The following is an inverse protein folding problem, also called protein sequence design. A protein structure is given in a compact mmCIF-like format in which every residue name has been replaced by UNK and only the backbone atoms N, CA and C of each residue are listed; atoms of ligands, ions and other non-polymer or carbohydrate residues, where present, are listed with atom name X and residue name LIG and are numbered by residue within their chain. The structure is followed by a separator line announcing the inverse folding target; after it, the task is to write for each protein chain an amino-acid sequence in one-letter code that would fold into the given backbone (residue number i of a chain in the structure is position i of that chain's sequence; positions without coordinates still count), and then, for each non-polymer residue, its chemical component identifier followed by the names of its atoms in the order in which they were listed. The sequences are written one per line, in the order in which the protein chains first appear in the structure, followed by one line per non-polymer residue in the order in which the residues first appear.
data_IF_460841196750
#
_entry.id   IF_460841196750
#
_cell.length_a   1.000
_cell.length_b   1.000
_cell.length_c   1.000
_cell.angle_alpha   90.00
_cell.angle_beta   90.00
_cell.angle_gamma   90.00
#
_symmetry.space_group_name_H-M   'P 1'
#
loop_
_entity.id
_entity.type
_entity.pdbx_description
1 polymer ?
#
# COMPACT_ATOMS: atom_id res chain seq x y z
N UNK A 1 5.95 -15.84 -0.60
CA UNK A 1 4.48 -15.61 0.44
C UNK A 1 4.53 -16.66 1.37
N UNK A 2 4.64 -16.02 2.77
CA UNK A 2 4.25 -16.73 3.91
C UNK A 2 3.00 -17.80 4.34
N UNK A 3 2.14 -17.28 3.66
CA UNK A 3 1.13 -17.13 3.42
C UNK A 3 0.67 -18.84 3.06
N UNK A 4 1.42 -18.98 1.68
CA UNK A 4 1.20 -20.24 0.14
C UNK A 4 2.21 -21.04 1.50
N UNK A 5 3.54 -21.04 2.07
CA UNK A 5 4.21 -21.73 3.08
C UNK A 5 3.20 -22.11 4.38
N UNK A 6 2.34 -21.47 4.66
CA UNK A 6 1.07 -22.23 5.74
C UNK A 6 0.00 -23.13 5.21
N UNK A 7 -0.53 -22.11 3.76
CA UNK A 7 -1.78 -23.17 3.53
C UNK A 7 -1.26 -24.27 2.37
N UNK A 8 -0.53 -24.37 1.79
CA UNK A 8 0.03 -25.08 0.89
C UNK A 8 -0.38 -24.43 -0.47
N UNK A 9 -1.31 -23.58 -0.85
CA UNK A 9 -1.93 -23.00 -1.85
C UNK A 9 -2.76 -22.02 -1.67
N UNK A 10 -2.63 -21.46 -2.93
CA UNK A 10 -3.59 -20.07 -3.03
C UNK A 10 -4.57 -20.28 -2.69
N UNK A 11 -5.66 -21.69 -3.54
CA UNK A 11 -6.88 -21.80 -2.96
C UNK A 11 -7.41 -21.97 -1.88
N UNK A 12 -5.98 -22.76 -1.21
CA UNK A 12 -6.18 -23.10 0.35
C UNK A 12 -6.20 -22.22 1.44
N UNK A 13 -5.54 -20.81 0.87
CA UNK A 13 -5.46 -19.10 1.53
C UNK A 13 -6.75 -18.63 1.46
N UNK A 14 -7.20 -18.61 0.02
CA UNK A 14 -8.76 -17.76 -0.10
C UNK A 14 -9.89 -18.80 0.38
N UNK A 15 -9.93 -20.05 0.95
CA UNK A 15 -10.66 -20.80 1.40
C UNK A 15 -10.98 -20.44 2.55
N UNK A 16 -9.55 -20.38 3.55
CA UNK A 16 -8.97 -19.93 4.68
C UNK A 16 -10.03 -18.28 4.66
N UNK A 17 -9.68 -17.71 4.24
CA UNK A 17 -10.35 -16.10 4.37
C UNK A 17 -11.85 -15.83 4.23
N UNK A 18 -12.41 -16.18 3.07
CA UNK A 18 -13.81 -16.68 3.13
C UNK A 18 -14.44 -16.98 4.28
N UNK A 19 -13.61 -17.64 5.09
CA UNK A 19 -14.35 -18.31 6.43
C UNK A 19 -14.96 -16.80 7.90
N UNK A 20 -14.23 -15.73 7.31
CA UNK A 20 -14.63 -14.20 7.80
C UNK A 20 -16.08 -13.85 7.50
N UNK A 21 -16.37 -14.67 6.34
CA UNK A 21 -18.17 -13.82 6.32
C UNK A 21 -18.77 -15.20 6.95
N UNK A 22 -18.51 -16.35 7.39
CA UNK A 22 -18.92 -17.23 7.74
C UNK A 22 -20.10 -16.77 9.26
N UNK A 23 -21.23 -17.01 9.07
CA UNK A 23 -21.93 -17.02 10.00
C UNK A 23 -22.64 -15.27 10.63
N UNK A 24 -21.98 -14.54 9.66
CA UNK A 24 -22.15 -12.92 9.67
C UNK A 24 -23.52 -13.20 10.19
N UNK A 25 -23.72 -11.59 10.74
CA UNK A 25 -24.76 -11.80 11.64
C UNK A 25 -25.36 -9.94 11.22
N UNK A 26 -24.53 -9.28 10.68
CA UNK A 26 -24.87 -8.18 10.15
C UNK A 26 -24.82 -7.55 8.75
N UNK A 27 -23.49 -7.62 8.56
CA UNK A 27 -22.97 -7.51 7.29
C UNK A 27 -21.63 -7.98 7.20
N UNK A 28 -21.29 -8.67 5.45
CA UNK A 28 -20.32 -8.73 5.04
C UNK A 28 -19.80 -7.84 4.26
N UNK A 29 -18.54 -6.67 4.70
CA UNK A 29 -18.02 -5.81 4.26
C UNK A 29 -17.12 -6.56 3.26
N UNK A 30 -16.83 -5.84 1.65
CA UNK A 30 -16.04 -6.64 0.61
C UNK A 30 -15.64 -5.44 -0.46
N UNK A 31 -14.92 -5.62 -0.91
CA UNK A 31 -13.91 -4.64 -2.12
C UNK A 31 -14.73 -4.90 -3.02
N UNK A 32 -15.36 -4.73 -3.72
CA UNK A 32 -15.81 -4.74 -5.09
C UNK A 32 -15.29 -4.73 -6.65
N UNK A 33 -13.83 -4.21 -6.03
CA UNK A 33 -12.74 -4.39 -7.45
C UNK A 33 -11.95 -5.29 -7.30
N UNK A 34 -12.47 -6.48 -6.44
CA UNK A 34 -11.74 -7.51 -5.92
C UNK A 34 -12.89 -8.80 -6.08
N UNK A 35 -12.94 -9.44 -7.57
CA UNK A 35 -13.54 -10.51 -7.72
C UNK A 35 -13.52 -12.03 -6.39
N UNK A 36 -12.54 -11.77 -6.11
CA UNK A 36 -12.40 -12.80 -5.26
C UNK A 36 -13.45 -12.66 -3.99
N UNK A 37 -13.04 -11.61 -3.77
CA UNK A 37 -13.80 -11.49 -2.08
C UNK A 37 -15.33 -11.09 -2.33
N UNK A 38 -15.93 -10.74 -3.80
CA UNK A 38 -17.27 -10.81 -4.04
C UNK A 38 -17.66 -12.29 -4.35
N UNK A 39 -17.13 -13.33 -4.36
CA UNK A 39 -17.18 -14.50 -4.66
C UNK A 39 -17.35 -15.03 -3.15
N UNK A 40 -16.49 -14.71 -2.58
CA UNK A 40 -16.53 -15.64 -1.13
C UNK A 40 -17.56 -14.59 -0.18
N UNK A 41 -18.16 -13.80 -0.09
CA UNK A 41 -19.74 -13.02 0.34
C UNK A 41 -20.85 -13.69 -0.76
N UNK A 42 -20.73 -14.04 -1.78
CA UNK A 42 -21.74 -15.13 -2.88
C UNK A 42 -21.90 -15.77 -2.24
N UNK A 43 -20.91 -16.97 -1.80
CA UNK A 43 -21.02 -18.25 -1.06
C UNK A 43 -21.08 -18.64 0.41
N UNK A 44 -21.17 -17.51 0.75
CA UNK A 44 -20.65 -17.20 2.44
C UNK A 44 -22.21 -17.70 2.84
N UNK A 45 -22.33 -18.58 4.12
CA UNK A 45 -23.71 -18.91 4.93
C UNK A 45 -23.49 -18.18 6.07
N UNK A 46 -24.55 -17.02 6.18
CA UNK A 46 -25.02 -16.30 7.15
C UNK A 46 -26.24 -15.92 6.95
N UNK A 47 -26.44 -15.10 9.05
CA UNK A 47 -27.71 -15.18 9.17
C UNK A 47 -28.42 -14.68 8.47
N UNK A 48 -29.60 -14.69 8.79
CA UNK A 48 -30.57 -14.18 8.19
C UNK A 48 -31.32 -13.06 8.56
N UNK A 49 -31.27 -11.67 7.28
CA UNK A 49 -31.24 -10.81 7.24
C UNK A 49 -29.68 -9.88 7.67
N UNK A 50 -28.53 -10.56 7.32
CA UNK A 50 -27.18 -10.30 6.80
C UNK A 50 -26.82 -9.15 6.04
N UNK A 51 -26.37 -8.67 5.85
CA UNK A 51 -25.96 -7.41 4.28
C UNK A 51 -24.70 -7.55 3.51
N UNK A 52 -24.99 -7.95 1.82
CA UNK A 52 -23.29 -7.60 1.39
C UNK A 52 -23.20 -6.05 1.35
N UNK A 53 -22.30 -5.50 1.97
CA UNK A 53 -22.10 -4.03 1.68
C UNK A 53 -20.85 -3.98 1.24
N UNK A 54 -20.89 -3.27 0.12
CA UNK A 54 -19.60 -2.80 -0.92
C UNK A 54 -18.58 -1.89 -0.42
N UNK A 55 -17.19 -2.12 -0.19
CA UNK A 55 -16.71 -1.05 -0.76
C UNK A 55 -15.86 -0.62 -2.10
N UNK A 56 -15.54 0.56 -2.45
CA UNK A 56 -14.95 1.31 -3.67
C UNK A 56 -14.24 2.29 -3.41
N UNK A 57 -12.99 2.61 -4.13
CA UNK A 57 -12.10 4.10 -4.55
C UNK A 57 -13.38 4.72 -5.66
N UNK A 58 -14.39 4.09 -5.95
CA UNK A 58 -14.99 5.00 -7.18
C UNK A 58 -16.36 5.38 -6.85
N UNK A 59 -17.37 6.08 -7.47
CA UNK A 59 -18.60 6.09 -7.03
C UNK A 59 -19.54 5.29 -6.21
N UNK A 60 -19.85 4.86 -5.10
CA UNK A 60 -20.68 3.66 -4.45
C UNK A 60 -22.13 3.87 -5.06
N UNK A 61 -22.49 2.32 -5.43
CA UNK A 61 -24.11 2.08 -5.90
C UNK A 61 -24.97 1.67 -4.44
N UNK A 62 -25.92 1.80 -4.54
CA UNK A 62 -26.59 1.07 -3.47
C UNK A 62 -26.27 0.09 -2.38
N UNK A 63 -25.97 -0.01 -1.34
CA UNK A 63 -25.52 -0.89 -0.51
C UNK A 63 -23.90 -0.70 -0.76
N UNK A 64 -23.27 0.44 -0.85
CA UNK A 64 -21.71 0.57 -0.96
C UNK A 64 -21.43 1.82 -0.34
N UNK A 65 -19.83 1.91 0.22
CA UNK A 65 -19.05 2.84 0.33
C UNK A 65 -18.41 3.23 -0.07
N UNK A 66 -17.96 4.25 -0.82
CA UNK A 66 -16.95 5.06 -1.69
C UNK A 66 -16.99 6.38 -2.03
N UNK A 67 -16.11 7.13 -2.76
CA UNK A 67 -16.14 8.31 -3.13
C UNK A 67 -16.77 9.09 -4.30
N UNK A 68 -17.63 10.30 -3.84
CA UNK A 68 -17.74 10.76 -5.00
C UNK A 68 -17.36 12.10 -4.98
N UNK A 69 -16.35 11.89 -6.20
CA UNK A 69 -15.24 13.37 -6.10
C UNK A 69 -14.59 13.18 -5.01
N UNK A 70 -14.21 13.90 -4.08
CA UNK A 70 -13.29 14.00 -3.03
C UNK A 70 -13.90 13.96 -1.93
N UNK A 71 -15.27 13.28 -2.25
CA UNK A 71 -15.80 13.04 -0.74
C UNK A 71 -16.08 11.65 -0.34
N UNK A 72 -15.75 10.56 0.99
CA UNK A 72 -16.23 10.05 1.26
C UNK A 72 -17.41 9.24 1.29
N UNK A 73 -18.90 8.93 0.84
CA UNK A 73 -19.59 9.03 1.36
C UNK A 73 -20.63 7.37 1.24
N UNK A 74 -21.63 7.14 2.19
CA UNK A 74 -22.13 6.20 2.92
C UNK A 74 -23.46 6.15 2.19
N UNK A 75 -23.44 4.89 1.10
CA UNK A 75 -24.98 4.77 0.95
C UNK A 75 -25.05 3.01 1.11
N UNK A 76 -24.54 2.72 2.28
CA UNK A 76 -25.45 1.31 2.26
C UNK A 76 -26.12 1.85 3.86
N UNK A 77 -26.07 2.76 4.61
CA UNK A 77 -26.97 2.66 5.94
C UNK A 77 -27.70 4.10 6.59
N UNK A 78 -28.24 4.05 4.78
CA UNK A 78 -29.58 5.31 5.14
C UNK A 78 -30.49 4.55 4.46
N UNK A 79 -31.47 5.28 5.15
CA UNK A 79 -33.13 4.80 4.88
C UNK A 79 -33.47 4.70 3.31
N UNK A 80 -32.59 6.08 3.15
CA UNK A 80 -33.15 6.97 1.16
C UNK A 80 -31.75 6.75 0.67
N UNK A 81 -31.10 5.08 0.66
CA UNK A 81 -29.95 5.19 -0.08
C UNK A 81 -29.95 4.94 -1.60
N UNK A 82 -31.49 4.75 -1.97
CA UNK A 82 -31.59 4.68 -3.48
C UNK A 82 -31.15 6.26 -4.13
N UNK A 83 -31.69 7.24 -3.31
CA UNK A 83 -31.76 8.66 -4.05
C UNK A 83 -30.73 9.34 -3.16
N UNK A 84 -29.95 9.49 -1.93
CA UNK A 84 -29.26 9.96 -1.30
C UNK A 84 -27.93 9.26 -1.32
N UNK A 85 -26.64 10.05 -0.35
CA UNK A 85 -25.47 9.74 0.19
C UNK A 85 -25.13 10.59 1.22
N UNK A 86 -24.93 9.92 2.02
CA UNK A 86 -24.38 10.18 3.23
C UNK A 86 -22.50 10.88 2.96
N UNK A 87 -22.09 11.86 3.50
CA UNK A 87 -20.62 12.60 3.54
C UNK A 87 -20.32 12.14 4.85
N UNK A 88 -19.27 11.55 4.95
CA UNK A 88 -18.43 11.14 6.47
C UNK A 88 -17.34 11.97 6.40
N UNK A 89 -16.44 12.03 5.63
CA UNK A 89 -15.78 12.87 5.31
C UNK A 89 -14.60 13.05 3.87
N UNK A 90 -13.94 13.97 3.65
CA UNK A 90 -13.24 14.69 2.73
C UNK A 90 -12.05 14.15 2.39
N UNK A 91 -11.33 13.84 1.09
CA UNK A 91 -9.65 13.45 0.94
C UNK A 91 -9.04 14.50 1.32
N UNK A 92 -8.97 15.11 2.02
CA UNK A 92 -8.44 16.86 2.79
C UNK A 92 -8.36 16.42 4.04
N UNK A 93 -9.54 15.67 4.55
CA UNK A 93 -9.62 14.93 6.30
C UNK A 93 -8.66 13.84 6.23
N UNK A 94 -8.67 12.88 5.15
CA UNK A 94 -7.62 11.86 5.26
C UNK A 94 -6.40 12.11 4.67
N UNK A 95 -5.59 13.27 4.36
CA UNK A 95 -4.30 13.59 4.30
C UNK A 95 -3.51 13.24 5.48
N UNK A 96 -4.26 13.94 6.74
CA UNK A 96 -3.89 13.67 8.02
C UNK A 96 -3.36 12.27 8.45
N UNK A 97 -3.84 11.23 7.88
CA UNK A 97 -3.44 9.86 8.12
C UNK A 97 -2.52 9.47 7.53
N UNK A 98 -1.79 10.02 6.44
CA UNK A 98 -0.42 9.83 5.63
C UNK A 98 -1.06 10.43 3.98
N UNK A 99 0.13 9.48 3.16
CA UNK A 99 0.15 9.77 1.54
C UNK A 99 -1.34 9.46 1.01
N UNK A 100 -2.10 10.55 0.09
CA UNK A 100 -3.16 9.49 0.25
C UNK A 100 -2.92 8.76 -1.04
N UNK A 101 -2.96 7.39 -0.90
CA UNK A 101 -3.09 6.65 -2.05
C UNK A 101 -4.39 5.46 -2.53
N UNK A 102 -4.14 5.04 -3.44
CA UNK A 102 -5.80 4.75 -3.77
C UNK A 102 -6.03 3.35 -2.51
N UNK A 103 -4.71 2.81 -2.37
CA UNK A 103 -5.30 1.74 -0.80
C UNK A 103 -5.69 2.39 0.39
N UNK A 104 -4.85 3.59 0.33
CA UNK A 104 -5.27 4.37 1.88
C UNK A 104 -6.80 4.73 1.49
N UNK A 105 -7.81 5.39 0.45
CA UNK A 105 -8.52 5.39 0.54
C UNK A 105 -9.69 3.84 0.19
N UNK A 106 -8.85 2.54 -0.71
CA UNK A 106 -10.13 1.85 0.11
C UNK A 106 -10.30 1.36 1.63
N UNK A 107 -9.10 1.36 1.86
CA UNK A 107 -8.94 1.17 3.50
C UNK A 107 -9.58 2.13 4.28
N UNK A 108 -10.10 3.12 3.99
CA UNK A 108 -10.58 4.35 4.68
C UNK A 108 -12.35 4.38 4.59
N UNK A 109 -12.59 3.89 3.36
CA UNK A 109 -13.61 3.17 2.98
C UNK A 109 -14.53 1.32 3.07
N UNK A 110 -13.79 0.90 3.73
CA UNK A 110 -13.59 -0.29 4.28
C UNK A 110 -13.78 0.12 5.38
N UNK A 111 -13.17 0.68 6.60
CA UNK A 111 -12.91 1.05 8.01
C UNK A 111 -14.29 1.48 8.18
N UNK A 112 -14.80 2.57 6.98
CA UNK A 112 -15.96 3.50 7.30
C UNK A 112 -17.19 2.50 7.12
N UNK A 113 -17.24 1.27 6.33
CA UNK A 113 -18.09 0.50 5.93
C UNK A 113 -18.47 -0.99 6.89
N UNK A 114 -17.51 -1.02 7.91
CA UNK A 114 -17.35 -1.89 8.89
C UNK A 114 -18.27 -1.22 10.13
N UNK A 115 -17.86 0.21 10.24
CA UNK A 115 -17.94 0.81 11.39
C UNK A 115 -19.71 1.40 11.33
N UNK A 116 -20.04 1.56 10.32
CA UNK A 116 -21.09 1.77 10.36
C UNK A 116 -22.22 0.80 10.21
N UNK A 117 -21.95 -0.65 9.94
CA UNK A 117 -22.15 -1.66 10.19
C UNK A 117 -22.75 -2.83 11.37
N UNK A 118 -21.72 -1.72 12.20
CA UNK A 118 -21.83 -1.83 14.24
C UNK A 118 -22.78 -0.85 14.41
N UNK A 119 -23.47 0.39 13.48
CA UNK A 119 -24.59 1.52 14.09
C UNK A 119 -23.06 2.47 14.62
N UNK A 120 -22.37 2.88 14.39
CA UNK A 120 -21.10 4.21 14.81
C UNK A 120 -22.20 5.42 13.60
N UNK A 121 -22.07 6.38 14.45
CA UNK A 121 -22.34 7.87 13.71
C UNK A 121 -21.41 7.94 12.93
N UNK A 122 -21.72 9.07 11.84
CA UNK A 122 -20.92 9.37 11.04
C UNK A 122 -20.00 9.89 11.36
N UNK A 123 -20.22 11.18 12.40
CA UNK A 123 -19.37 12.01 13.40
C UNK A 123 -18.28 11.32 13.75
N UNK A 124 -18.60 10.38 14.31
CA UNK A 124 -17.83 9.93 15.25
C UNK A 124 -16.69 9.19 14.45
N UNK A 125 -17.06 8.52 13.26
CA UNK A 125 -16.23 7.65 12.17
C UNK A 125 -15.26 8.90 11.56
N UNK A 126 -15.77 10.52 11.36
CA UNK A 126 -15.32 11.15 10.61
C UNK A 126 -13.96 11.92 11.63
N UNK A 127 -14.35 11.86 12.72
CA UNK A 127 -13.41 12.34 14.25
C UNK A 127 -12.21 11.30 14.54
N UNK A 128 -12.63 9.88 14.37
CA UNK A 128 -11.58 8.84 14.20
C UNK A 128 -10.45 8.75 12.91
N UNK A 129 -11.30 9.06 11.81
CA UNK A 129 -10.59 9.08 10.63
C UNK A 129 -8.96 10.12 10.95
N UNK A 130 -9.70 11.49 11.33
CA UNK A 130 -9.42 12.74 11.64
C UNK A 130 -8.06 12.93 12.70
N UNK A 131 -8.11 11.90 13.52
CA UNK A 131 -7.20 11.09 14.74
C UNK A 131 -6.20 10.34 14.49
N UNK A 132 -6.82 9.19 13.17
CA UNK A 132 -6.28 8.21 13.25
C UNK A 132 -4.48 8.45 12.46
N UNK A 133 -3.47 8.00 12.41
CA UNK A 133 -2.42 7.69 11.98
C UNK A 133 -1.52 6.33 11.67
N UNK A 134 -0.99 6.19 10.32
CA UNK A 134 0.01 4.81 9.56
C UNK A 134 0.53 4.48 10.70
N UNK A 135 1.02 3.21 10.85
CA UNK A 135 2.11 2.96 11.57
C UNK A 135 3.36 3.58 10.84
N UNK A 136 4.11 3.80 11.52
CA UNK A 136 5.67 4.33 10.41
C UNK A 136 6.18 2.91 9.85
N UNK A 137 6.93 3.65 8.45
CA UNK A 137 7.33 3.02 7.38
C UNK A 137 6.15 2.46 6.36
N UNK A 138 5.15 2.47 6.79
CA UNK A 138 3.96 2.23 5.48
C UNK A 138 3.69 3.37 4.40
N UNK A 139 3.95 3.86 3.51
CA UNK A 139 4.44 5.14 2.70
C UNK A 139 4.25 6.37 3.45
N UNK A 140 5.48 6.54 4.12
CA UNK A 140 5.66 7.66 5.24
C UNK A 140 6.10 8.61 4.37
N UNK A 141 5.62 9.55 4.48
CA UNK A 141 6.56 10.99 3.96
C UNK A 141 7.79 11.31 4.68
N UNK A 142 8.96 10.74 4.29
CA UNK A 142 9.82 11.72 5.35
C UNK A 142 10.24 12.81 5.36
N UNK A 143 10.37 13.35 3.60
CA UNK A 143 10.54 14.67 3.37
C UNK A 143 10.44 14.83 2.36
N UNK A 144 10.12 16.45 1.89
CA UNK A 144 9.95 16.83 0.35
C UNK A 144 10.85 18.18 0.77
N UNK A 145 11.66 18.02 -0.47
CA UNK A 145 12.37 19.11 -0.92
C UNK A 145 12.58 19.32 -2.44
N UNK A 146 13.17 20.80 -2.72
CA UNK A 146 13.52 20.70 -4.00
C UNK A 146 12.22 19.92 -5.08
N UNK A 147 10.83 20.03 -4.84
CA UNK A 147 9.48 19.25 -5.69
C UNK A 147 10.31 17.63 -5.81
N UNK A 148 11.07 17.36 -4.80
CA UNK A 148 11.35 15.42 -4.70
C UNK A 148 11.02 15.70 -3.49
N UNK A 149 9.98 14.16 -3.41
CA UNK A 149 9.43 13.45 -1.80
C UNK A 149 10.15 12.09 -1.71
N UNK A 150 10.58 12.26 -0.55
CA UNK A 150 11.05 11.04 -0.11
C UNK A 150 9.89 10.05 0.75
N UNK A 151 9.76 9.11 0.39
CA UNK A 151 8.66 7.98 0.72
C UNK A 151 9.19 6.58 1.10
N UNK A 152 9.24 6.15 2.63
CA UNK A 152 9.68 5.05 3.60
C UNK A 152 7.89 4.33 3.50
N UNK A 153 8.16 3.02 2.22
CA UNK A 153 7.37 2.06 2.78
C UNK A 153 8.57 0.46 2.90
N UNK A 154 9.30 0.86 4.27
CA UNK A 154 10.16 -0.45 4.41
C UNK A 154 9.32 -1.57 4.72
N UNK A 155 7.93 -1.53 5.26
CA UNK A 155 7.32 -2.54 5.11
C UNK A 155 6.86 -3.58 4.40
N UNK A 156 7.07 -2.88 3.23
CA UNK A 156 6.91 -3.46 2.01
C UNK A 156 7.55 -4.66 1.44
N UNK A 157 7.77 -5.48 2.37
CA UNK A 157 8.75 -6.93 2.25
C UNK A 157 8.36 -7.36 1.58
N UNK A 158 7.17 -7.65 0.12
CA UNK A 158 6.95 -8.76 -0.77
C UNK A 158 6.74 -7.82 -1.69
N UNK A 159 6.62 -8.98 -2.87
CA UNK A 159 6.07 -7.96 -4.49
C UNK A 159 4.97 -7.63 -4.40
N UNK A 160 4.26 -8.04 -3.66
CA UNK A 160 2.42 -7.28 -3.72
C UNK A 160 2.27 -6.33 -3.05
N UNK A 161 2.89 -6.29 -1.88
CA UNK A 161 3.48 -4.83 -1.09
C UNK A 161 3.99 -3.29 -1.62
N UNK A 162 4.95 -4.18 -2.42
CA UNK A 162 5.83 -3.04 -3.12
C UNK A 162 4.96 -2.70 -4.64
N UNK A 163 4.17 -3.36 -5.13
CA UNK A 163 3.20 -3.11 -5.85
C UNK A 163 2.17 -2.16 -5.94
N UNK A 164 1.48 -2.41 -4.62
CA UNK A 164 0.74 -1.24 -3.87
C UNK A 164 1.25 -0.19 -4.03
N UNK A 165 2.71 -0.05 -3.62
CA UNK A 165 3.50 1.53 -3.38
C UNK A 165 3.86 2.25 -4.52
N UNK A 166 4.64 1.09 -5.43
CA UNK A 166 4.61 1.52 -6.93
C UNK A 166 3.29 2.21 -7.47
N UNK A 167 2.36 1.48 -7.57
CA UNK A 167 1.17 2.02 -8.04
C UNK A 167 0.67 3.20 -7.59
N UNK A 168 1.32 3.69 -6.65
CA UNK A 168 0.69 5.07 -5.66
C UNK A 168 1.41 6.70 -6.48
N UNK A 169 2.46 5.85 -7.18
CA UNK A 169 3.25 7.36 -7.58
C UNK A 169 3.00 6.98 -9.05
N UNK A 170 3.49 8.00 -10.22
CA UNK A 170 3.75 8.09 -11.28
C UNK A 170 5.42 8.18 -11.71
N UNK A 171 6.15 8.91 -10.80
CA UNK A 171 7.55 8.50 -11.23
C UNK A 171 8.25 8.34 -9.92
N UNK A 172 8.95 7.51 -10.00
CA UNK A 172 9.69 6.68 -8.72
C UNK A 172 11.27 6.33 -9.47
N UNK A 173 11.94 6.78 -8.07
CA UNK A 173 13.35 6.26 -7.92
C UNK A 173 13.14 5.35 -6.73
N UNK A 174 13.03 4.11 -6.91
CA UNK A 174 12.94 2.73 -6.50
C UNK A 174 13.90 2.19 -5.83
N UNK A 175 14.24 2.29 -4.44
CA UNK A 175 15.11 1.61 -3.31
C UNK A 175 14.48 -0.58 -3.41
N UNK A 176 15.23 -0.91 -4.12
CA UNK A 176 14.86 -2.27 -3.79
C UNK A 176 15.47 -3.28 -3.63
N UNK A 177 15.28 -4.44 -2.73
CA UNK A 177 16.14 -5.57 -2.59
C UNK A 177 16.41 -6.12 -1.13
N UNK A 178 16.84 -7.07 -1.05
CA UNK A 178 16.91 -7.74 0.76
C UNK A 178 16.79 -9.37 0.27
N UNK A 179 16.45 -9.66 1.18
CA UNK A 179 16.43 -11.36 1.06
C UNK A 179 14.97 -11.40 0.17
N UNK A 180 15.06 -11.69 -0.85
CA UNK A 180 14.13 -11.99 -1.69
C UNK A 180 13.25 -13.78 -1.13
N UNK A 181 14.47 -14.77 -0.85
CA UNK A 181 13.50 -15.93 -0.18
C UNK A 181 13.08 -16.44 -1.61
N UNK A 182 13.77 -16.65 -2.71
CA UNK A 182 13.17 -17.49 -3.68
C UNK A 182 11.77 -16.68 -4.80
N UNK A 183 11.53 -15.72 -3.97
CA UNK A 183 10.18 -14.62 -4.57
C UNK A 183 11.49 -14.06 -5.96
N UNK A 184 10.25 -14.54 -7.17
CA UNK A 184 10.70 -13.57 -8.54
C UNK A 184 10.18 -12.39 -8.66
N UNK A 185 11.53 -11.54 -9.05
CA UNK A 185 10.98 -9.56 -9.57
C UNK A 185 10.19 -9.44 -10.72
N UNK A 186 10.35 -10.64 -11.74
CA UNK A 186 10.23 -10.37 -13.29
C UNK A 186 8.78 -9.57 -13.33
N UNK A 187 7.15 -10.23 -12.81
CA UNK A 187 6.39 -9.73 -13.01
C UNK A 187 6.10 -8.36 -12.35
N UNK A 188 6.39 -8.01 -11.25
CA UNK A 188 6.81 -6.29 -10.76
C UNK A 188 7.21 -5.49 -11.48
N UNK A 189 8.83 -6.39 -12.08
CA UNK A 189 9.64 -4.89 -12.52
C UNK A 189 8.82 -4.76 -13.80
N UNK A 190 8.04 -5.59 -14.70
CA UNK A 190 7.47 -5.75 -16.05
C UNK A 190 6.43 -4.62 -15.70
N UNK A 191 5.89 -4.81 -14.87
CA UNK A 191 4.40 -4.22 -14.58
C UNK A 191 4.64 -2.15 -14.32
N UNK A 192 5.73 -2.47 -14.00
CA UNK A 192 5.57 -1.02 -12.84
C UNK A 192 7.19 -0.26 -14.35
N UNK A 193 7.40 -0.62 -14.97
CA UNK A 193 8.40 0.04 -15.36
C UNK A 193 8.58 1.11 -16.32
N UNK A 194 7.45 1.54 -16.98
CA UNK A 194 7.00 2.73 -17.08
C UNK A 194 6.99 3.48 -16.27
N UNK A 195 7.14 3.48 -14.81
CA UNK A 195 7.11 4.20 -13.75
C UNK A 195 8.42 4.76 -12.89
N UNK A 196 9.07 3.65 -13.65
CA UNK A 196 10.62 3.32 -13.00
C UNK A 196 11.59 4.89 -13.40
N UNK A 197 12.10 6.07 -12.84
CA UNK A 197 12.67 7.01 -13.03
C UNK A 197 14.09 6.71 -12.57
N UNK A 198 14.49 5.77 -12.10
CA UNK A 198 15.91 4.92 -11.47
C UNK A 198 15.20 3.76 -9.95
N UNK A 199 16.44 3.28 -10.16
CA UNK A 199 16.71 2.11 -9.44
C UNK A 199 18.24 2.07 -8.51
N UNK A 200 17.61 1.88 -7.36
CA UNK A 200 18.93 1.66 -6.13
C UNK A 200 18.77 0.20 -5.73
N UNK A 201 19.33 -0.62 -5.89
CA UNK A 201 19.56 -2.22 -5.74
C UNK A 201 20.30 -2.02 -4.43
N UNK A 202 19.51 -2.43 -3.48
CA UNK A 202 20.37 -3.34 -2.23
C UNK A 202 20.21 -4.90 -1.93
N UNK A 203 20.16 -5.34 -0.56
CA UNK A 203 20.71 -6.39 -0.39
C UNK A 203 21.42 -7.26 -0.77
N UNK A 204 21.56 -8.40 0.00
CA UNK A 204 22.80 -9.21 -0.42
C UNK A 204 22.06 -10.60 -1.93
N UNK A 205 20.90 -10.68 -2.24
CA UNK A 205 20.20 -10.96 -3.65
C UNK A 205 19.90 -10.28 -4.40
N UNK A 206 20.95 -9.37 -4.94
CA UNK A 206 21.02 -8.30 -5.96
C UNK A 206 20.94 -8.71 -7.19
N UNK A 207 21.45 -10.03 -7.58
CA UNK A 207 21.81 -10.65 -8.96
C UNK A 207 20.63 -10.80 -9.14
N UNK A 208 19.37 -11.01 -8.63
CA UNK A 208 18.12 -11.80 -9.53
C UNK A 208 17.43 -9.98 -9.28
N UNK A 209 17.35 -9.25 -8.59
CA UNK A 209 16.35 -7.94 -8.96
C UNK A 209 17.28 -7.24 -10.39
N UNK A 210 18.92 -7.34 -10.20
CA UNK A 210 19.50 -6.49 -11.74
C UNK A 210 18.99 -7.63 -13.02
N UNK A 211 18.73 -9.11 -12.71
CA UNK A 211 18.55 -9.20 -13.77
C UNK A 211 16.69 -9.11 -14.26
N UNK A 212 16.17 -9.04 -13.47
CA UNK A 212 14.91 -8.35 -13.54
C UNK A 212 14.58 -7.19 -14.19
N UNK A 213 15.29 -6.04 -14.33
CA UNK A 213 15.54 -4.38 -14.23
C UNK A 213 16.10 -4.40 -15.49
N UNK A 214 17.38 -5.34 -15.71
CA UNK A 214 17.93 -5.58 -17.31
C UNK A 214 16.98 -6.28 -17.92
N UNK A 215 15.97 -7.35 -17.99
CA UNK A 215 15.19 -7.94 -18.59
C UNK A 215 14.10 -7.16 -18.81
N UNK A 216 13.54 -6.31 -18.16
CA UNK A 216 12.05 -5.68 -18.07
C UNK A 216 12.17 -3.77 -18.42
N UNK A 217 13.31 -3.66 -17.70
CA UNK A 217 13.52 -1.54 -17.29
C UNK A 217 14.68 -1.15 -18.57
N UNK A 218 14.57 -1.85 -19.56
CA UNK A 218 16.34 -1.31 -19.75
C UNK A 218 16.51 0.07 -19.97
N UNK A 219 16.02 0.95 -20.08
CA UNK A 219 15.88 2.19 -20.57
C UNK A 219 15.81 3.25 -18.92
N UNK A 220 15.70 1.97 -17.63
CA UNK A 220 16.02 2.78 -16.48
C UNK A 220 17.11 3.08 -15.36
N UNK A 221 17.90 3.78 -15.53
CA UNK A 221 19.39 3.90 -14.38
C UNK A 221 19.07 3.08 -12.93
N UNK A 222 20.04 2.10 -12.85
CA UNK A 222 20.26 1.12 -12.38
C UNK A 222 21.54 1.60 -11.41
N UNK A 223 21.26 1.74 -9.65
CA UNK A 223 22.66 1.65 -8.77
C UNK A 223 22.48 0.71 -8.19
N UNK A 224 23.69 -0.50 -8.63
CA UNK A 224 23.94 -1.32 -7.29
C UNK A 224 25.02 -0.63 -6.21
N UNK A 225 24.09 -1.00 -4.61
CA UNK A 225 24.65 -0.64 -3.72
C UNK A 225 25.58 -1.62 -3.18
N UNK A 226 26.70 -2.14 -3.49
CA UNK A 226 27.65 -3.40 -2.82
C UNK A 226 28.23 -2.96 -1.86
N UNK A 227 28.57 -2.10 -0.78
CA UNK A 227 28.65 -1.54 0.51
C UNK A 227 28.11 -2.05 1.11
N UNK A 228 28.97 -3.16 2.27
CA UNK A 228 28.69 -4.23 2.89
C UNK A 228 28.39 -3.05 4.36
N UNK A 229 28.80 -1.71 4.73
CA UNK A 229 28.24 -1.22 5.73
C UNK A 229 27.82 0.62 5.23
N UNK A 230 27.06 1.00 5.78
CA UNK A 230 26.40 2.29 5.88
C UNK A 230 25.29 2.25 4.31
N UNK A 231 25.03 1.03 4.20
CA UNK A 231 24.08 0.83 2.35
C UNK A 231 22.96 2.41 2.65
N UNK A 232 22.41 2.57 3.83
CA UNK A 232 21.24 3.26 3.59
C UNK A 232 22.01 5.04 2.91
N UNK A 233 23.43 5.37 4.00
CA UNK A 233 24.17 6.61 3.54
C UNK A 233 24.62 6.79 1.88
N UNK A 234 24.98 5.76 1.13
CA UNK A 234 25.23 5.33 -0.17
C UNK A 234 24.00 5.33 -1.39
N UNK A 235 22.96 4.70 -0.63
CA UNK A 235 21.30 4.19 -1.16
C UNK A 235 20.95 5.61 -1.46
N UNK A 236 20.52 6.57 -0.39
CA UNK A 236 20.36 8.19 -0.36
C UNK A 236 21.33 8.86 -1.38
N UNK A 237 22.01 8.79 -1.20
CA UNK A 237 23.32 9.95 -1.69
C UNK A 237 23.18 9.82 -3.33
N UNK A 238 22.57 8.08 -4.10
CA UNK A 238 22.69 7.71 -5.25
C UNK A 238 21.21 8.33 -5.92
N UNK A 239 19.84 8.01 -4.45
CA UNK A 239 18.40 8.17 -5.10
C UNK A 239 18.53 9.86 -5.40
N UNK A 240 19.16 10.99 -4.47
CA UNK A 240 19.41 12.03 -4.37
C UNK A 240 20.13 12.73 -6.05
N UNK A 241 21.26 11.89 -6.40
CA UNK A 241 21.95 12.42 -7.54
C UNK A 241 20.72 11.93 -8.61
N UNK A 242 20.11 10.83 -8.65
CA UNK A 242 19.19 10.46 -9.87
C UNK A 242 18.04 11.39 -10.22
N UNK A 243 17.31 11.85 -8.79
CA UNK A 243 16.08 12.31 -8.84
C UNK A 243 15.94 13.57 -8.97
N UNK A 244 14.60 13.86 -9.92
CA UNK A 244 14.50 15.17 -10.30
C UNK A 244 13.31 16.02 -9.82
N UNK A 245 13.08 17.17 -9.85
CA UNK A 245 11.61 18.02 -9.82
C UNK A 245 10.44 16.99 -10.64
N UNK A 246 9.57 16.20 -9.04
CA UNK A 246 8.07 15.72 -9.49
C UNK A 246 8.63 14.56 -9.01
N UNK A 247 9.37 13.93 -9.31
CA UNK A 247 10.02 12.31 -8.80
C UNK A 247 10.00 12.12 -7.42
N UNK A 248 9.47 10.90 -6.88
CA UNK A 248 9.32 10.13 -5.43
C UNK A 248 10.33 9.07 -5.13
N UNK A 249 11.79 9.43 -4.58
CA UNK A 249 12.26 8.50 -3.78
C UNK A 249 11.30 7.31 -3.07
N UNK A 250 11.61 6.35 -3.60
CA UNK A 250 10.72 5.32 -2.71
C UNK A 250 11.37 4.06 -2.43
N UNK A 251 11.11 3.94 -0.82
CA UNK A 251 12.19 2.68 0.08
C UNK A 251 10.67 1.77 0.08
N UNK A 252 10.85 0.97 -1.09
CA UNK A 252 9.58 0.11 -0.63
C UNK A 252 10.53 -1.51 -1.57
N UNK A 253 10.72 -2.40 -0.96
CA UNK A 253 12.05 -3.22 -0.86
C UNK A 253 11.74 -4.61 -1.59
N UNK A 254 10.34 -4.74 -1.62
CA UNK A 254 9.48 -5.93 -1.68
C UNK A 254 10.53 -7.62 -1.71
N UNK A 255 11.48 -7.18 -0.73
CA UNK A 255 12.16 -8.16 0.35
C UNK A 255 12.38 -8.32 2.03
N UNK A 256 12.32 -9.28 2.45
CA UNK A 256 12.91 -8.78 3.88
C UNK A 256 14.35 -8.22 3.98
N UNK A 257 14.34 -7.78 5.49
CA UNK A 257 15.52 -6.70 5.43
C UNK A 257 16.74 -7.25 6.19
N UNK A 258 16.26 -8.39 7.00
CA UNK A 258 17.74 -9.25 7.81
C UNK A 258 19.16 -9.66 7.28
N UNK A 259 19.04 -9.24 6.27
CA UNK A 259 20.84 -9.37 5.49
C UNK A 259 21.36 -8.21 5.60
N UNK A 260 21.01 -6.97 5.67
CA UNK A 260 21.88 -6.16 5.96
C UNK A 260 21.16 -5.19 6.84
N UNK A 261 20.01 -5.13 7.75
CA UNK A 261 19.89 -4.56 8.73
C UNK A 261 18.79 -5.64 10.26
N UNK A 262 18.78 -5.22 10.79
CA UNK A 262 17.77 -5.54 12.55
C UNK A 262 16.41 -6.28 11.87
N UNK A 263 15.91 -5.81 11.07
CA UNK A 263 14.45 -5.44 11.22
C UNK A 263 14.10 -4.16 10.13
N UNK A 264 12.75 -4.25 8.88
CA UNK A 264 12.33 -3.17 8.17
C UNK A 264 12.18 -2.20 9.26
N UNK A 265 12.09 -1.86 10.44
CA UNK A 265 12.24 -0.84 10.96
C UNK A 265 13.05 -0.42 11.46
N UNK A 266 14.52 -0.77 11.57
CA UNK A 266 15.87 -0.76 11.50
C UNK A 266 16.13 0.34 10.06
N UNK A 267 15.79 -0.95 9.25
CA UNK A 267 16.03 -0.46 7.81
C UNK A 267 15.32 1.15 7.36
N UNK A 268 14.32 1.57 7.50
CA UNK A 268 13.01 2.43 7.53
C UNK A 268 13.79 3.86 8.05
N UNK A 269 14.08 3.44 9.69
CA UNK A 269 14.89 4.32 10.36
C UNK A 269 15.94 4.88 9.95
N UNK A 270 16.89 4.41 9.56
CA UNK A 270 17.76 4.39 8.84
C UNK A 270 17.63 5.34 7.43
N UNK A 271 16.50 4.95 6.72
CA UNK A 271 16.46 5.52 5.23
C UNK A 271 16.40 6.94 5.90
N UNK A 272 15.08 7.19 7.18
CA UNK A 272 14.75 8.45 7.24
C UNK A 272 15.42 9.64 7.86
N UNK A 273 16.89 8.87 8.52
CA UNK A 273 18.03 8.87 9.15
C UNK A 273 18.54 10.04 7.92
N UNK A 274 19.24 9.36 7.21
CA UNK A 274 20.11 9.66 6.24
C UNK A 274 19.30 10.63 5.10
N UNK A 275 18.05 10.27 5.04
CA UNK A 275 17.42 11.62 3.71
C UNK A 275 17.62 12.88 4.58
N UNK A 276 17.58 12.88 6.03
CA UNK A 276 17.43 14.04 7.04
C UNK A 276 18.57 14.62 6.79
N UNK A 277 19.56 13.93 7.24
CA UNK A 277 21.15 14.61 7.36
C UNK A 277 21.39 14.58 5.83
N UNK A 278 20.73 14.12 4.53
CA UNK A 278 21.92 14.23 3.21
C UNK A 278 21.03 16.02 3.09
N UNK A 279 19.93 15.86 2.73
CA UNK A 279 19.07 17.42 2.73
C UNK A 279 19.05 18.23 3.73
N UNK A 280 19.41 18.46 5.11
CA UNK A 280 20.30 19.49 5.75
C UNK A 280 21.60 20.14 5.02
N UNK A 281 22.09 19.31 4.19
CA UNK A 281 23.32 19.59 3.72
C UNK A 281 23.25 20.86 2.70
N UNK A 282 22.21 20.88 1.83
CA UNK A 282 21.61 21.64 0.71
C UNK A 282 21.03 22.83 1.30
#
# INVERSE_FOLDING_TARGET
FRSLDWHGSFEAYSDTKAKVYENTQVACVYNINDLATEKMVENADVQEGARAIGFTTGMPGRSQVGFVEDILCDRAFLDDRANSALEIATLEDLTNIGVLTPHLMANAAAATALARSYGVDPAEIKAALLKFRLDAHRIELVAEQGGIRWVDDSKATNPHAAAASLNSFEKVIWLVGGLLKGVDLNDLVAKYADRLAGAIVIGSERTQVLEALAKHALNVPVIEISAPENVMHFSVAAARDLAKPGDVVLLAPAAASMDQFKDYADRGNQFAEQVKIQLEQI
#
